data_IF_030009127415
#
_entry.id   IF_030009127415
#
_cell.length_a   1.000
_cell.length_b   1.000
_cell.length_c   1.000
_cell.angle_alpha   90.00
_cell.angle_beta   90.00
_cell.angle_gamma   90.00
#
_symmetry.space_group_name_H-M   'P 1'
#
loop_
_entity.id
_entity.type
_entity.pdbx_description
1 polymer ?
#
# COMPACT_ATOMS: atom_id res chain seq x y z
N UNK A 1 -45.04 -34.36 15.83
CA UNK A 1 -44.10 -33.62 15.80
C UNK A 1 -45.15 -32.38 15.97
N UNK A 2 -44.61 -31.90 17.45
CA UNK A 2 -45.13 -30.47 17.99
C UNK A 2 -44.68 -29.06 17.10
N UNK A 3 -45.13 -27.85 17.14
CA UNK A 3 -44.58 -26.77 16.60
C UNK A 3 -43.66 -26.84 17.51
N UNK A 4 -42.98 -26.90 18.88
CA UNK A 4 -41.99 -26.68 19.53
C UNK A 4 -40.72 -27.75 19.00
N UNK A 5 -41.50 -28.72 18.65
CA UNK A 5 -40.13 -29.77 17.99
C UNK A 5 -39.46 -29.61 16.19
N UNK A 6 -40.50 -28.75 15.42
CA UNK A 6 -40.26 -28.08 14.73
C UNK A 6 -39.35 -27.05 14.82
N UNK A 7 -39.48 -26.23 15.57
CA UNK A 7 -38.60 -24.67 16.09
C UNK A 7 -37.23 -24.98 16.43
N UNK A 8 -37.03 -26.17 17.35
CA UNK A 8 -36.00 -26.50 17.99
C UNK A 8 -34.87 -27.38 17.07
N UNK A 9 -35.95 -28.00 16.15
CA UNK A 9 -35.29 -28.40 15.01
C UNK A 9 -34.74 -27.85 13.82
N UNK A 10 -35.17 -26.51 13.41
CA UNK A 10 -34.64 -25.58 12.71
C UNK A 10 -33.93 -24.91 13.16
N UNK A 11 -33.92 -24.48 14.92
CA UNK A 11 -32.84 -23.84 15.10
C UNK A 11 -31.66 -24.28 14.85
N UNK A 12 -31.56 -26.60 15.52
CA UNK A 12 -29.98 -27.09 15.20
C UNK A 12 -29.73 -26.49 13.31
N UNK A 13 -31.05 -27.04 12.86
CA UNK A 13 -30.39 -26.94 11.80
C UNK A 13 -29.54 -25.51 11.02
N UNK A 14 -29.93 -24.49 11.40
CA UNK A 14 -29.60 -23.17 10.92
C UNK A 14 -27.99 -22.55 11.77
N UNK A 15 -27.77 -23.57 13.33
CA UNK A 15 -26.84 -23.63 13.84
C UNK A 15 -25.51 -24.29 13.18
N UNK A 16 -26.07 -25.47 12.60
CA UNK A 16 -25.12 -25.93 12.03
C UNK A 16 -24.69 -26.13 10.45
N UNK A 17 -25.44 -24.93 9.67
CA UNK A 17 -24.90 -24.12 8.62
C UNK A 17 -24.27 -22.87 8.69
N UNK A 18 -24.40 -22.06 9.87
CA UNK A 18 -24.17 -20.87 10.06
C UNK A 18 -22.77 -20.45 9.54
N UNK A 19 -21.92 -21.80 9.72
CA UNK A 19 -20.66 -21.67 8.71
C UNK A 19 -20.91 -21.18 7.38
N UNK A 20 -21.76 -21.61 6.82
CA UNK A 20 -22.04 -21.45 5.21
C UNK A 20 -22.22 -19.72 5.09
N UNK A 21 -23.03 -18.69 6.13
CA UNK A 21 -23.41 -18.24 6.20
C UNK A 21 -22.61 -17.22 5.49
N UNK A 22 -22.38 -16.57 4.29
CA UNK A 22 -21.79 -16.11 3.71
C UNK A 22 -21.69 -14.54 4.10
N UNK A 23 -22.90 -13.80 4.24
CA UNK A 23 -22.99 -12.69 4.44
C UNK A 23 -22.41 -12.52 6.05
N UNK A 24 -22.40 -13.60 6.63
CA UNK A 24 -21.91 -13.59 8.32
C UNK A 24 -20.23 -13.34 8.23
N UNK A 25 -19.74 -14.10 7.17
CA UNK A 25 -18.37 -14.16 7.06
C UNK A 25 -17.71 -13.38 6.33
N UNK A 26 -18.75 -12.48 5.67
CA UNK A 26 -18.18 -11.10 4.80
C UNK A 26 -17.87 -9.89 5.94
N UNK A 27 -19.02 -9.92 6.39
CA UNK A 27 -18.96 -9.33 8.26
C UNK A 27 -17.90 -9.21 8.65
N UNK A 28 -17.27 -10.75 8.93
CA UNK A 28 -16.30 -10.63 9.92
C UNK A 28 -14.53 -10.66 8.90
N UNK A 29 -14.82 -10.84 7.65
CA UNK A 29 -13.65 -10.83 7.09
C UNK A 29 -13.36 -9.30 6.22
N UNK A 30 -14.52 -8.63 6.21
CA UNK A 30 -14.22 -6.93 6.01
C UNK A 30 -13.16 -5.91 6.89
N UNK A 31 -12.83 -6.65 7.99
CA UNK A 31 -12.32 -6.00 8.47
C UNK A 31 -10.34 -6.06 8.09
N UNK A 32 -10.10 -5.00 7.07
CA UNK A 32 -8.83 -4.35 7.22
C UNK A 32 -7.94 -4.74 6.83
N UNK A 33 -7.60 -6.26 5.77
CA UNK A 33 -6.63 -6.89 5.21
C UNK A 33 -6.60 -7.29 4.37
N UNK A 34 -7.08 -6.31 3.49
CA UNK A 34 -7.10 -6.86 1.73
C UNK A 34 -6.07 -6.85 0.97
N UNK A 35 -5.76 -8.43 1.00
CA UNK A 35 -3.94 -8.60 0.65
C UNK A 35 -4.03 -7.68 -0.61
N UNK A 36 -5.04 -7.08 -1.82
CA UNK A 36 -4.43 -7.08 -2.86
C UNK A 36 -4.71 -4.95 -2.94
N UNK A 37 -5.19 -4.61 -2.24
CA UNK A 37 -4.91 -3.41 -1.42
C UNK A 37 -3.84 -3.40 -0.78
N UNK A 38 -3.09 -4.02 -0.27
CA UNK A 38 -1.74 -3.95 0.45
C UNK A 38 -0.94 -3.93 -0.67
N UNK A 39 -0.82 -4.82 -1.88
CA UNK A 39 0.05 -5.26 -2.86
C UNK A 39 -0.02 -3.79 -3.56
N UNK A 40 -1.19 -3.49 -4.43
CA UNK A 40 -1.95 -2.25 -4.94
C UNK A 40 -1.12 -1.03 -4.52
N UNK A 41 -1.24 -0.94 -3.00
CA UNK A 41 -0.35 0.40 -2.38
C UNK A 41 0.71 0.39 -2.37
N UNK A 42 1.37 -0.94 -2.35
CA UNK A 42 2.73 -0.87 -2.70
C UNK A 42 3.39 -0.63 -4.13
N UNK A 43 2.59 -1.15 -5.16
CA UNK A 43 2.81 -0.93 -6.45
C UNK A 43 2.63 0.66 -6.67
N UNK A 44 1.61 1.03 -5.85
CA UNK A 44 1.73 2.70 -6.50
C UNK A 44 2.61 3.66 -5.62
N UNK A 45 3.33 3.07 -4.57
CA UNK A 45 4.75 3.95 -3.85
C UNK A 45 6.01 3.31 -4.47
N UNK A 46 5.75 2.31 -5.29
CA UNK A 46 6.97 1.76 -6.52
C UNK A 46 6.74 2.69 -7.60
N UNK A 47 5.69 3.40 -7.83
CA UNK A 47 5.72 4.04 -9.07
C UNK A 47 6.04 5.63 -8.97
N UNK A 48 5.56 5.89 -7.18
CA UNK A 48 5.73 7.04 -7.44
C UNK A 48 7.17 7.37 -7.01
N UNK A 49 7.44 6.47 -6.33
CA UNK A 49 9.72 6.44 -5.91
C UNK A 49 10.11 6.73 -7.61
N UNK A 50 9.87 5.84 -8.71
CA UNK A 50 10.52 6.25 -9.83
C UNK A 50 10.08 7.21 -10.64
N UNK A 51 9.23 7.68 -10.40
CA UNK A 51 8.87 8.88 -10.88
C UNK A 51 9.25 10.03 -10.28
N UNK A 52 9.93 10.39 -8.91
CA UNK A 52 10.59 10.84 -8.49
C UNK A 52 12.08 10.92 -8.62
N UNK A 53 12.69 9.67 -8.33
CA UNK A 53 13.67 9.05 -9.56
C UNK A 53 14.12 9.77 -10.80
N UNK A 54 13.12 9.47 -11.68
CA UNK A 54 13.25 10.13 -12.96
C UNK A 54 13.11 12.00 -13.12
N UNK A 55 12.30 11.97 -12.13
CA UNK A 55 12.58 13.60 -12.09
C UNK A 55 14.05 14.48 -11.50
N UNK A 56 14.00 13.55 -10.98
CA UNK A 56 15.41 14.10 -10.29
C UNK A 56 16.93 14.48 -10.79
N UNK A 57 16.50 13.09 -11.92
CA UNK A 57 17.63 12.96 -12.82
C UNK A 57 17.59 14.30 -14.46
N UNK A 58 15.97 14.48 -14.74
CA UNK A 58 15.94 15.61 -15.51
C UNK A 58 16.08 16.54 -14.95
N UNK A 59 16.05 16.79 -13.52
CA UNK A 59 16.50 17.89 -12.82
C UNK A 59 18.12 18.22 -12.85
N UNK A 60 18.56 17.47 -13.05
CA UNK A 60 20.11 17.19 -12.72
C UNK A 60 20.22 17.80 -14.51
N UNK A 61 19.94 16.52 -15.47
CA UNK A 61 20.02 17.04 -16.67
C UNK A 61 20.33 19.20 -16.74
N UNK A 62 19.13 19.29 -16.44
CA UNK A 62 18.65 20.45 -16.26
C UNK A 62 19.58 21.57 -15.18
N UNK A 63 20.01 21.44 -14.47
CA UNK A 63 21.63 21.77 -13.84
C UNK A 63 22.56 22.05 -14.42
N UNK A 64 22.69 20.81 -15.15
CA UNK A 64 24.08 20.40 -16.47
C UNK A 64 24.36 21.67 -17.43
N UNK A 65 23.26 21.88 -18.08
CA UNK A 65 22.89 22.54 -19.22
C UNK A 65 22.52 23.88 -18.75
N UNK A 66 22.11 24.49 -17.86
CA UNK A 66 21.76 25.20 -17.15
C UNK A 66 23.10 26.46 -16.95
N UNK A 67 23.09 27.66 -17.58
CA UNK A 67 23.84 28.63 -17.70
C UNK A 67 24.23 29.75 -16.66
N UNK A 68 23.24 29.95 -16.05
CA UNK A 68 23.28 30.75 -14.47
C UNK A 68 23.31 30.37 -13.71
N UNK A 69 24.98 30.01 -13.32
CA UNK A 69 25.54 30.03 -12.04
C UNK A 69 24.53 30.19 -10.77
N UNK A 70 23.62 30.66 -10.77
CA UNK A 70 23.05 31.12 -9.42
C UNK A 70 21.65 29.95 -9.43
N UNK A 71 21.37 29.88 -10.73
CA UNK A 71 20.03 28.82 -10.73
C UNK A 71 20.95 27.33 -10.80
N UNK A 72 22.14 27.29 -10.98
CA UNK A 72 22.61 25.76 -11.38
C UNK A 72 22.83 25.81 -9.65
N UNK A 73 23.45 26.80 -9.04
CA UNK A 73 23.40 26.05 -7.46
C UNK A 73 22.13 26.13 -6.86
N UNK A 74 20.80 26.48 -6.84
CA UNK A 74 19.88 26.77 -6.47
C UNK A 74 19.00 25.05 -7.05
N UNK A 75 19.09 24.65 -7.97
CA UNK A 75 19.14 23.26 -8.13
C UNK A 75 19.77 22.59 -7.87
N UNK A 76 20.97 22.49 -7.75
CA UNK A 76 22.01 21.49 -7.49
C UNK A 76 21.59 21.31 -5.46
N UNK A 77 21.33 22.34 -5.12
CA UNK A 77 20.73 22.54 -3.56
C UNK A 77 19.74 21.12 -3.23
N UNK A 78 18.79 21.61 -4.17
CA UNK A 78 17.45 21.14 -4.49
C UNK A 78 17.66 19.66 -4.33
N UNK A 79 18.41 19.25 -5.50
CA UNK A 79 18.72 17.81 -5.41
C UNK A 79 19.20 17.32 -4.82
N UNK A 80 20.03 17.78 -3.83
CA UNK A 80 20.78 17.06 -2.90
C UNK A 80 19.83 17.05 -1.84
N UNK A 81 18.96 18.37 -1.02
CA UNK A 81 18.24 17.75 -0.07
C UNK A 81 17.09 16.49 -0.40
N UNK A 82 16.60 16.25 -1.62
CA UNK A 82 15.66 15.38 -2.10
C UNK A 82 16.34 13.98 -2.23
N UNK A 83 17.68 13.99 -2.36
CA UNK A 83 18.78 12.77 -2.43
C UNK A 83 19.15 12.33 -1.34
N UNK A 84 19.28 13.07 -0.10
CA UNK A 84 19.51 13.41 1.11
C UNK A 84 17.94 12.27 1.68
N UNK A 85 17.02 12.80 2.03
CA UNK A 85 15.61 12.15 2.30
C UNK A 85 15.38 10.98 1.22
N UNK A 86 16.06 10.68 -0.01
CA UNK A 86 15.48 8.98 -0.29
C UNK A 86 16.62 7.98 0.25
N UNK A 87 17.68 8.65 0.51
CA UNK A 87 18.44 7.72 1.36
C UNK A 87 18.41 7.53 2.44
N UNK A 88 17.74 8.12 3.37
CA UNK A 88 16.82 7.41 4.56
C UNK A 88 15.37 6.30 4.52
N UNK A 89 14.62 6.95 3.55
CA UNK A 89 13.34 6.55 3.02
C UNK A 89 13.68 5.01 2.39
N UNK A 90 14.22 5.13 1.14
CA UNK A 90 14.63 3.61 0.68
C UNK A 90 14.90 2.54 1.34
N UNK A 91 16.15 2.13 2.12
CA UNK A 91 16.62 1.05 3.05
C UNK A 91 14.86 0.90 3.88
N UNK A 92 13.98 1.80 4.70
CA UNK A 92 13.28 1.45 4.92
C UNK A 92 12.27 0.69 4.15
N UNK A 93 11.60 0.85 2.88
CA UNK A 93 11.61 0.30 2.21
C UNK A 93 12.02 -0.98 1.70
N UNK A 94 13.15 -0.99 1.32
CA UNK A 94 13.87 -2.55 1.42
C UNK A 94 13.65 -3.54 2.64
N UNK A 95 13.38 -3.00 3.98
CA UNK A 95 13.12 -3.94 5.09
C UNK A 95 11.83 -4.34 4.80
N UNK A 96 10.91 -3.09 4.30
CA UNK A 96 9.68 -4.16 4.17
C UNK A 96 9.19 -5.10 2.95
N UNK A 97 9.98 -4.57 2.03
CA UNK A 97 9.70 -5.74 0.86
C UNK A 97 9.88 -7.03 1.40
N UNK A 98 11.20 -7.09 2.15
CA UNK A 98 11.91 -8.29 3.12
C UNK A 98 11.26 -8.66 3.49
N UNK A 99 9.62 -8.06 4.47
CA UNK A 99 8.68 -8.83 5.61
C UNK A 99 7.65 -9.47 4.29
N UNK A 100 7.89 -10.74 3.76
CA UNK A 100 6.58 -11.59 3.18
C UNK A 100 5.96 -11.03 4.15
N UNK A 101 4.38 -10.61 3.49
CA UNK A 101 3.32 -10.52 3.97
C UNK A 101 2.79 -12.58 4.07
#
# INVERSE_FOLDING_TARGET
>A
MSVIDILTRVDAICKKYDKYDVDKLNADNVSGDDAFARLYASVEADVESALQVSFLDSKAEMASQEKNRAATVALNAEIRRTKARLLEEVPKLQRLALKKV
#
